data_IF_187034993335
#
_entry.id   IF_187034993335
#
_cell.length_a   1.000
_cell.length_b   1.000
_cell.length_c   1.000
_cell.angle_alpha   90.00
_cell.angle_beta   90.00
_cell.angle_gamma   90.00
#
_symmetry.space_group_name_H-M   'P 1'
#
loop_
_entity.id
_entity.type
_entity.pdbx_description
1 polymer ?
#
# COMPACT_ATOMS: atom_id res chain seq x y z
N UNK A 1 -1.38 3.65 3.38
CA UNK A 1 -1.62 3.18 2.85
C UNK A 1 -0.74 3.02 1.27
N UNK A 2 -0.83 4.01 0.54
CA UNK A 2 -0.22 4.29 -0.47
C UNK A 2 0.81 4.42 -0.29
N UNK A 3 1.78 4.74 0.59
CA UNK A 3 3.13 4.74 0.29
C UNK A 3 3.93 3.35 0.68
N UNK A 4 3.13 2.38 1.43
CA UNK A 4 3.52 1.13 1.93
C UNK A 4 3.77 0.27 0.59
N UNK A 5 3.30 0.78 -0.54
CA UNK A 5 2.95 0.08 -1.28
C UNK A 5 4.26 0.14 -2.59
N UNK A 6 4.68 1.64 -2.18
CA UNK A 6 5.91 2.16 -3.26
C UNK A 6 7.23 1.47 -2.26
N UNK A 7 7.47 1.23 -1.20
CA UNK A 7 8.32 0.71 0.06
C UNK A 7 8.55 -0.53 -0.26
N UNK A 8 9.82 -0.89 -0.62
CA UNK A 8 9.57 -2.45 -0.65
C UNK A 8 10.72 -2.58 0.63
N UNK A 9 10.50 -2.13 1.43
CA UNK A 9 10.85 -2.44 2.97
C UNK A 9 9.46 -2.45 3.92
N UNK A 10 8.78 -2.59 3.60
CA UNK A 10 7.15 -2.51 4.43
C UNK A 10 6.65 -3.84 4.41
N UNK A 11 6.02 -3.57 5.18
CA UNK A 11 5.41 -5.32 6.08
C UNK A 11 4.61 -5.58 4.64
N UNK A 12 4.30 -4.84 4.00
CA UNK A 12 3.28 -5.02 2.88
C UNK A 12 4.27 -5.73 1.63
N UNK A 13 5.22 -5.16 1.38
CA UNK A 13 5.97 -5.93 0.59
C UNK A 13 6.51 -7.64 0.92
N UNK A 14 6.21 -7.72 2.02
CA UNK A 14 6.81 -8.96 2.98
C UNK A 14 5.20 -9.74 2.70
N UNK A 15 4.08 -9.49 2.99
CA UNK A 15 2.81 -9.94 2.87
C UNK A 15 2.58 -10.19 1.31
N UNK A 16 3.04 -9.26 0.70
CA UNK A 16 3.03 -9.45 -0.90
C UNK A 16 3.71 -10.62 -2.05
N UNK A 17 5.26 -10.79 -0.89
CA UNK A 17 5.96 -11.56 -1.45
C UNK A 17 5.59 -13.25 -0.60
N UNK A 18 5.09 -13.15 0.23
CA UNK A 18 4.61 -14.63 0.82
C UNK A 18 3.75 -15.34 0.26
N UNK A 19 2.13 -14.14 0.06
CA UNK A 19 1.43 -14.75 -1.21
C UNK A 19 1.57 -15.31 -2.31
N UNK A 20 3.04 -14.80 -2.58
CA UNK A 20 3.97 -15.20 -4.01
C UNK A 20 4.62 -15.94 -4.29
N UNK A 21 4.88 -16.29 -2.91
CA UNK A 21 6.16 -17.51 -3.03
C UNK A 21 5.20 -18.97 -2.87
N UNK A 22 6.06 -19.85 -3.73
CA UNK A 22 6.07 -21.05 -4.14
C UNK A 22 5.06 -21.30 -5.20
N UNK A 23 4.44 -19.76 -6.03
CA UNK A 23 4.21 -19.68 -7.24
C UNK A 23 5.18 -20.18 -8.52
N UNK A 24 5.15 -20.83 -9.16
CA UNK A 24 6.04 -21.15 -10.37
C UNK A 24 6.48 -19.60 -11.87
N UNK A 25 6.39 -18.71 -10.63
CA UNK A 25 7.37 -17.31 -11.62
C UNK A 25 8.30 -17.23 -12.16
N UNK A 26 9.30 -17.88 -11.63
CA UNK A 26 10.71 -17.57 -11.70
C UNK A 26 11.34 -16.56 -11.47
N UNK A 27 10.78 -15.75 -10.69
CA UNK A 27 11.52 -14.49 -9.62
C UNK A 27 10.60 -15.20 -8.70
N UNK A 28 11.88 -14.16 -7.46
CA UNK A 28 11.18 -14.18 -5.97
C UNK A 28 10.31 -13.15 -6.01
N UNK A 29 9.30 -13.72 -4.48
CA UNK A 29 8.37 -12.68 -4.28
C UNK A 29 8.44 -10.88 -3.81
N UNK A 30 9.91 -11.39 -3.54
CA UNK A 30 10.16 -9.43 -3.70
C UNK A 30 10.49 -8.55 -4.58
N UNK A 31 11.17 -9.26 -6.03
CA UNK A 31 11.21 -8.95 -7.47
C UNK A 31 10.04 -8.51 -7.94
N UNK A 32 9.02 -9.45 -7.45
CA UNK A 32 7.82 -9.30 -8.37
C UNK A 32 7.21 -8.09 -7.57
N UNK A 33 7.05 -7.76 -6.53
CA UNK A 33 6.63 -6.90 -5.53
C UNK A 33 7.25 -5.13 -6.12
N UNK A 34 8.64 -5.21 -6.41
CA UNK A 34 8.81 -4.32 -6.87
C UNK A 34 9.32 -4.00 -8.43
N UNK A 35 9.03 -5.11 -9.39
CA UNK A 35 8.28 -5.18 -10.36
C UNK A 35 6.69 -4.51 -10.54
N UNK A 36 6.06 -4.69 -9.87
CA UNK A 36 4.64 -4.27 -9.65
C UNK A 36 4.48 -3.03 -9.43
N UNK A 37 5.74 -2.14 -8.53
CA UNK A 37 5.22 -0.95 -8.20
C UNK A 37 5.49 0.12 -9.44
N UNK A 38 5.99 0.12 -10.54
CA UNK A 38 5.77 1.05 -11.56
C UNK A 38 4.44 1.21 -11.85
N UNK A 39 3.30 0.34 -12.26
CA UNK A 39 2.34 -0.24 -12.21
C UNK A 39 1.46 0.03 -11.28
N UNK A 40 1.39 0.22 -9.84
CA UNK A 40 0.87 0.89 -8.77
C UNK A 40 0.35 2.31 -9.07
N UNK A 41 -0.89 1.97 -9.82
CA UNK A 41 -1.34 3.45 -10.49
C UNK A 41 -2.24 4.20 -9.51
N UNK A 42 -2.82 3.11 -8.02
CA UNK A 42 -3.37 3.97 -7.51
C UNK A 42 -2.57 5.19 -6.49
N UNK A 43 -1.69 3.96 -5.96
CA UNK A 43 -0.76 4.77 -4.83
C UNK A 43 0.04 6.24 -5.09
N UNK A 44 0.66 5.91 -6.77
CA UNK A 44 1.38 6.65 -7.40
C UNK A 44 0.58 7.78 -7.83
N UNK A 45 -0.37 7.75 -8.54
CA UNK A 45 -1.48 8.91 -8.64
C UNK A 45 -2.45 9.58 -7.91
N UNK A 46 -2.20 8.80 -6.89
CA UNK A 46 -2.69 10.01 -5.34
C UNK A 46 -1.96 10.52 -5.07
N UNK A 47 -0.45 10.92 -5.49
CA UNK A 47 0.49 11.53 -5.07
C UNK A 47 0.44 12.65 -5.97
N UNK A 48 0.14 12.34 -7.24
CA UNK A 48 -0.16 13.25 -7.62
C UNK A 48 -1.08 14.21 -7.69
N UNK A 49 -2.59 13.33 -7.46
CA UNK A 49 -3.91 14.12 -7.14
C UNK A 49 -3.51 15.46 -5.58
N UNK A 50 -2.86 14.85 -5.19
CA UNK A 50 -3.04 15.41 -3.59
C UNK A 50 -1.84 16.80 -3.82
N UNK A 51 -0.93 16.54 -4.72
CA UNK A 51 0.39 17.50 -5.17
C UNK A 51 -0.34 18.48 -5.94
N UNK A 52 -1.22 18.11 -6.84
CA UNK A 52 -2.15 19.17 -8.11
C UNK A 52 -3.30 19.94 -7.17
N UNK A 53 -3.93 19.16 -6.18
CA UNK A 53 -4.52 19.77 -5.52
C UNK A 53 -4.36 21.20 -4.26
N UNK A 54 -3.13 20.64 -4.30
CA UNK A 54 -2.28 21.71 -2.86
C UNK A 54 -1.61 22.79 -3.91
N UNK A 55 -1.46 22.52 -5.27
CA UNK A 55 -0.98 23.29 -5.99
C UNK A 55 -2.30 24.54 -6.51
N UNK A 56 -3.28 23.29 -7.31
CA UNK A 56 -4.47 24.24 -7.54
C UNK A 56 -5.00 25.13 -6.81
N UNK A 57 -5.08 24.42 -5.06
CA UNK A 57 -5.76 25.24 -3.58
C UNK A 57 -7.25 25.16 -4.38
N UNK A 58 -7.87 24.01 -4.21
CA UNK A 58 -9.48 23.83 -4.50
C UNK A 58 -10.03 22.51 -3.55
N UNK A 59 -10.96 22.79 -3.10
CA UNK A 59 -11.63 21.25 -2.52
C UNK A 59 -12.84 20.61 -3.21
N UNK A 60 -13.53 19.87 -3.17
CA UNK A 60 -14.79 19.42 -3.81
C UNK A 60 -15.73 18.41 -2.82
N UNK A 61 -16.79 18.24 -3.03
CA UNK A 61 -17.21 17.75 -2.39
C UNK A 61 -17.55 17.95 -1.00
N UNK A 62 -18.06 17.13 0.04
CA UNK A 62 -18.01 17.11 1.26
C UNK A 62 -16.72 17.92 1.98
N UNK A 63 -15.55 17.60 1.35
CA UNK A 63 -14.22 18.59 1.99
C UNK A 63 -14.32 19.85 2.09
N UNK A 64 -15.21 20.37 1.04
CA UNK A 64 -15.49 22.15 0.62
C UNK A 64 -16.49 22.45 1.94
N UNK A 65 -17.10 22.11 2.13
CA UNK A 65 -17.71 22.15 3.19
C UNK A 65 -17.23 22.25 4.41
N UNK A 66 -16.36 21.43 5.13
CA UNK A 66 -15.65 21.59 5.78
C UNK A 66 -14.57 23.09 5.89
N UNK A 67 -13.83 22.77 4.67
CA UNK A 67 -12.79 23.75 4.49
C UNK A 67 -13.41 25.11 4.93
N UNK A 68 -14.42 25.48 3.98
CA UNK A 68 -15.37 26.61 4.12
C UNK A 68 -15.40 26.55 5.34
N UNK A 69 -16.30 25.98 6.29
CA UNK A 69 -16.67 25.90 7.85
C UNK A 69 -15.26 26.44 8.74
N UNK A 70 -14.07 25.92 8.20
CA UNK A 70 -12.87 25.95 9.51
C UNK A 70 -12.69 27.25 8.53
N UNK A 71 -12.22 27.68 7.52
CA UNK A 71 -11.86 28.99 7.15
C UNK A 71 -12.83 30.19 7.77
N UNK A 72 -14.16 30.21 7.60
CA UNK A 72 -14.95 31.38 8.22
C UNK A 72 -15.29 31.23 9.69
N UNK A 73 -15.35 29.99 10.45
CA UNK A 73 -15.51 30.20 11.75
C UNK A 73 -14.08 29.56 13.02
N UNK A 74 -13.37 29.02 12.35
CA UNK A 74 -11.84 28.76 12.75
C UNK A 74 -12.13 27.35 13.47
N UNK A 75 -13.46 26.48 13.21
CA UNK A 75 -13.65 25.66 13.64
C UNK A 75 -13.23 24.30 12.61
N UNK A 76 -12.24 23.52 13.76
CA UNK A 76 -11.66 22.34 12.80
C UNK A 76 -12.01 21.14 12.79
N UNK A 77 -13.45 21.11 13.29
CA UNK A 77 -14.17 19.63 13.44
C UNK A 77 -13.49 18.94 14.53
N UNK A 78 -12.18 19.06 15.23
CA UNK A 78 -11.72 18.52 16.48
C UNK A 78 -12.80 17.57 16.89
N UNK A 79 -12.52 16.45 17.60
CA UNK A 79 -13.46 16.04 18.48
C UNK A 79 -12.84 16.62 19.66
N UNK A 80 -14.19 17.25 20.24
CA UNK A 80 -14.68 18.19 21.58
C UNK A 80 -14.16 17.30 23.00
N UNK A 81 -14.24 15.99 22.65
CA UNK A 81 -13.71 14.92 23.79
C UNK A 81 -12.45 14.03 23.46
N UNK A 82 -11.61 14.41 22.50
CA UNK A 82 -10.41 13.70 22.06
C UNK A 82 -9.32 13.25 23.88
N UNK A 83 -9.65 12.30 24.31
CA UNK A 83 -9.04 11.94 25.73
C UNK A 83 -7.57 12.80 25.63
N UNK A 84 -7.38 13.82 25.95
CA UNK A 84 -6.08 14.36 26.16
C UNK A 84 -5.32 13.52 26.12
N UNK A 85 -4.69 12.61 25.73
CA UNK A 85 -3.43 11.48 25.93
C UNK A 85 -2.68 12.77 26.30
N UNK A 86 -2.01 12.24 27.40
CA UNK A 86 -1.00 13.75 28.28
C UNK A 86 0.40 13.69 27.22
N UNK A 87 0.18 15.13 26.32
CA UNK A 87 0.83 15.05 25.43
C UNK A 87 2.14 15.63 25.83
N UNK A 88 3.40 14.77 25.76
CA UNK A 88 4.79 15.11 26.78
C UNK A 88 5.42 16.41 25.90
N UNK A 89 5.13 17.42 26.54
CA UNK A 89 5.85 18.72 26.45
C UNK A 89 6.81 18.79 25.56
N UNK A 90 7.95 17.80 26.02
CA UNK A 90 9.19 17.65 25.65
C UNK A 90 9.48 16.94 24.25
N UNK A 91 8.24 16.31 23.46
CA UNK A 91 8.33 15.79 22.69
C UNK A 91 8.64 16.46 20.84
N UNK A 92 9.54 16.06 20.08
CA UNK A 92 9.78 17.23 19.05
C UNK A 92 9.69 16.41 17.91
N UNK A 93 9.52 16.72 16.59
CA UNK A 93 9.12 16.23 15.67
C UNK A 93 10.66 14.82 14.98
N UNK A 94 11.60 15.49 15.63
CA UNK A 94 12.74 14.76 15.69
C UNK A 94 12.45 13.52 16.20
N UNK A 95 12.08 13.11 17.29
CA UNK A 95 11.48 12.47 17.75
C UNK A 95 10.65 10.95 16.92
N UNK A 96 9.95 11.36 16.34
CA UNK A 96 9.03 10.63 15.00
C UNK A 96 10.23 10.53 13.99
N UNK A 97 10.62 11.57 13.16
CA UNK A 97 11.60 11.25 12.52
C UNK A 97 12.77 10.78 12.62
N UNK A 98 13.66 10.56 13.42
CA UNK A 98 14.84 9.74 13.53
C UNK A 98 14.53 8.51 13.91
N UNK A 99 13.59 7.89 14.68
CA UNK A 99 13.23 6.73 14.53
C UNK A 99 13.02 5.94 13.22
N UNK A 100 12.26 6.67 12.42
CA UNK A 100 11.62 6.02 10.43
C UNK A 100 12.99 6.16 9.93
N UNK A 101 14.26 6.97 9.78
CA UNK A 101 14.99 7.16 9.30
C UNK A 101 15.70 6.30 9.69
N UNK A 102 16.13 5.58 10.55
CA UNK A 102 16.69 4.52 11.32
C UNK A 102 16.35 3.29 11.08
N UNK A 103 15.00 2.99 11.18
CA UNK A 103 14.20 1.99 10.91
C UNK A 103 14.40 1.66 9.02
N UNK A 104 14.40 2.91 7.84
CA UNK A 104 14.59 2.29 7.12
C UNK A 104 16.05 2.34 6.62
N UNK A 105 16.96 2.72 7.01
CA UNK A 105 18.28 2.85 7.32
C UNK A 105 18.51 0.78 7.69
N UNK A 106 18.51 0.50 8.98
CA UNK A 106 18.82 -0.98 9.01
C UNK A 106 18.36 -1.64 8.71
N UNK A 107 16.77 -1.68 8.03
CA UNK A 107 16.04 -2.56 7.46
C UNK A 107 16.63 -3.00 5.74
N UNK A 108 16.94 -1.95 5.10
CA UNK A 108 17.46 -1.54 3.96
C UNK A 108 18.95 -2.35 4.03
N UNK A 109 19.59 -2.17 5.34
CA UNK A 109 21.08 -2.61 5.37
C UNK A 109 20.39 -4.22 5.51
N UNK A 110 19.61 -4.90 6.30
CA UNK A 110 19.14 -6.40 6.62
C UNK A 110 19.38 -7.03 5.16
N UNK A 111 18.11 -6.36 4.76
CA UNK A 111 17.81 -7.05 3.41
C UNK A 111 18.90 -7.29 2.53
N UNK A 112 19.82 -6.01 2.14
CA UNK A 112 21.10 -6.12 1.31
C UNK A 112 21.96 -6.84 1.92
N UNK A 113 22.27 -7.28 3.01
CA UNK A 113 23.38 -7.96 3.92
C UNK A 113 22.53 -9.44 3.56
N UNK A 114 21.35 -9.95 3.57
CA UNK A 114 20.40 -11.58 3.02
C UNK A 114 21.18 -11.70 1.77
N UNK A 115 20.77 -10.69 1.19
CA UNK A 115 21.17 -10.71 -0.54
C UNK A 115 22.36 -10.75 -0.88
N UNK A 116 23.26 -10.96 0.09
CA UNK A 116 25.11 -11.20 -0.78
C UNK A 116 25.24 -9.82 -1.07
N UNK A 117 24.80 -8.77 -0.48
CA UNK A 117 25.68 -7.49 -0.90
C UNK A 117 27.24 -7.12 -1.01
N UNK A 118 27.52 -8.06 0.69
CA UNK A 118 29.01 -7.71 1.88
C UNK A 118 29.42 -8.90 1.17
N UNK A 119 29.39 -9.77 0.36
CA UNK A 119 30.45 -11.39 0.07
C UNK A 119 29.07 -12.41 -0.55
N UNK A 120 28.38 -12.61 0.48
CA UNK A 120 28.25 -14.03 0.35
C UNK A 120 26.56 -13.77 0.80
N UNK A 121 25.64 -14.08 0.38
CA UNK A 121 23.86 -14.46 0.59
C UNK A 121 23.74 -15.05 1.84
N UNK A 122 22.52 -15.77 2.01
CA UNK A 122 21.94 -16.06 3.03
C UNK A 122 22.29 -17.71 2.04
N UNK A 123 22.24 -17.97 1.03
CA UNK A 123 22.21 -18.93 0.96
C UNK A 123 23.37 -19.78 0.32
N UNK A 124 25.07 -18.87 0.19
CA UNK A 124 26.13 -19.08 0.06
C UNK A 124 26.74 -18.93 -1.40
N UNK A 125 25.57 -17.41 -2.30
CA UNK A 125 26.03 -17.33 -3.43
C UNK A 125 26.71 -16.12 -3.17
N UNK A 126 27.19 -15.85 -4.23
CA UNK A 126 28.50 -14.95 -4.87
C UNK A 126 28.02 -13.96 -5.28
N UNK A 127 26.87 -13.89 -6.31
CA UNK A 127 26.82 -13.71 -7.17
C UNK A 127 26.36 -12.08 -7.24
N UNK A 128 25.97 -11.78 -6.43
CA UNK A 128 24.97 -10.12 -5.56
C UNK A 128 26.35 -9.06 -4.95
N UNK A 129 27.45 -9.64 -4.62
CA UNK A 129 28.51 -9.07 -3.86
C UNK A 129 28.87 -7.37 -4.95
N UNK A 130 29.17 -6.17 -4.18
CA UNK A 130 28.61 -5.32 -4.45
C UNK A 130 27.76 -4.79 -5.08
N UNK A 131 27.08 -5.54 -5.78
CA UNK A 131 25.55 -5.32 -6.35
C UNK A 131 24.74 -4.58 -5.46
N UNK A 132 24.32 -3.23 -5.27
CA UNK A 132 22.97 -3.23 -4.34
C UNK A 132 21.77 -3.28 -4.71
N UNK A 133 21.23 -3.35 -6.27
CA UNK A 133 20.27 -3.69 -6.93
C UNK A 133 19.74 -5.41 -6.92
N UNK A 134 21.06 -5.57 -7.40
CA UNK A 134 20.70 -6.82 -7.92
C UNK A 134 20.89 -7.77 -5.98
N UNK A 135 21.42 -7.88 -5.22
CA UNK A 135 21.29 -8.15 -3.69
C UNK A 135 19.60 -7.66 -3.31
N UNK A 136 19.79 -6.71 -3.28
CA UNK A 136 18.13 -6.18 -3.00
C UNK A 136 16.75 -6.86 -3.59
N UNK A 137 16.91 -7.32 -4.59
CA UNK A 137 16.02 -8.41 -5.40
C UNK A 137 16.64 -9.54 -5.07
N UNK A 138 17.59 -10.20 -4.53
CA UNK A 138 18.17 -11.70 -4.08
C UNK A 138 17.47 -11.94 -2.71
N UNK A 139 17.18 -10.92 -2.08
CA UNK A 139 16.86 -10.74 -0.54
C UNK A 139 15.78 -11.95 -0.52
N UNK A 140 16.31 -12.35 0.65
CA UNK A 140 14.43 -12.72 1.91
C UNK A 140 13.92 -11.72 2.83
N UNK A 141 12.92 -11.24 2.43
CA UNK A 141 11.93 -9.96 3.49
C UNK A 141 11.95 -10.69 5.06
N UNK A 142 11.77 -12.24 5.32
CA UNK A 142 11.69 -12.63 6.43
C UNK A 142 12.67 -12.54 6.96
N UNK A 143 14.07 -12.31 6.43
CA UNK A 143 14.96 -12.77 7.51
C UNK A 143 15.42 -11.09 7.80
N UNK A 144 15.74 -10.72 6.32
CA UNK A 144 16.11 -9.10 6.47
C UNK A 144 15.05 -8.04 7.47
N UNK A 145 14.15 -7.97 6.88
CA UNK A 145 13.29 -7.41 8.00
C UNK A 145 12.92 -7.35 9.51
N UNK A 146 12.66 -8.56 9.98
CA UNK A 146 12.93 -8.68 11.29
C UNK A 146 14.16 -8.45 11.83
N UNK A 147 15.15 -8.21 11.48
CA UNK A 147 16.31 -7.52 11.62
C UNK A 147 16.61 -6.46 11.95
N UNK A 148 16.41 -5.90 10.50
CA UNK A 148 16.84 -4.23 10.44
C UNK A 148 15.09 -3.79 11.82
N UNK A 149 13.93 -4.28 12.15
CA UNK A 149 13.24 -4.37 12.57
C UNK A 149 13.69 -4.31 14.47
N UNK A 150 14.04 -5.11 14.99
CA UNK A 150 14.47 -5.40 16.01
C UNK A 150 15.30 -4.25 16.26
N UNK A 151 16.71 -3.99 15.88
CA UNK A 151 17.26 -2.86 15.67
C UNK A 151 16.89 -1.47 15.56
N UNK A 152 16.08 -1.38 15.38
CA UNK A 152 15.04 -0.05 15.15
C UNK A 152 14.56 0.12 15.96
N UNK A 153 13.77 -0.89 16.77
CA UNK A 153 12.95 -0.70 17.91
C UNK A 153 14.02 -0.78 19.18
N UNK A 154 14.89 -1.30 19.22
CA UNK A 154 15.91 -1.26 20.36
C UNK A 154 16.31 -0.04 20.39
N UNK A 155 16.83 1.02 19.22
CA UNK A 155 17.37 2.13 19.22
C UNK A 155 16.41 2.91 19.26
N UNK A 156 14.93 2.81 18.60
CA UNK A 156 13.95 3.60 19.39
C UNK A 156 13.90 3.76 21.02
N UNK A 157 13.51 2.50 21.57
CA UNK A 157 13.95 2.72 23.12
C UNK A 157 14.83 3.49 23.93
N UNK A 158 15.84 3.23 23.14
CA UNK A 158 17.25 3.64 23.59
C UNK A 158 17.01 5.25 23.29
N UNK A 159 16.55 5.54 22.69
CA UNK A 159 16.82 6.70 22.16
C UNK A 159 15.64 7.63 23.11
N UNK A 160 14.43 7.53 22.61
CA UNK A 160 13.43 7.84 23.57
C UNK A 160 13.52 8.37 24.94
N UNK A 161 13.73 7.16 25.74
CA UNK A 161 14.43 7.10 27.31
C UNK A 161 15.21 8.04 27.65
N UNK A 162 16.46 8.14 26.90
CA UNK A 162 17.83 8.87 26.73
C UNK A 162 17.18 10.48 26.80
N UNK A 163 16.15 10.32 25.94
CA UNK A 163 15.91 11.85 25.69
C UNK A 163 14.57 12.09 26.78
N UNK A 164 14.70 11.23 27.60
CA UNK A 164 13.30 11.89 28.60
C UNK A 164 11.84 11.90 28.17
N UNK A 165 11.81 11.41 26.99
CA UNK A 165 10.61 11.96 25.92
C UNK A 165 9.37 10.97 26.98
N UNK A 166 9.94 9.49 27.08
CA UNK A 166 9.03 8.43 27.32
C UNK A 166 9.95 8.06 28.49
N UNK A 167 9.32 7.09 29.91
CA UNK A 167 9.96 6.30 30.77
C UNK A 167 10.11 4.95 29.71
N UNK A 168 11.19 4.42 31.07
CA UNK A 168 11.29 2.87 30.47
C UNK A 168 9.93 2.17 30.23
N UNK A 169 9.42 2.23 31.78
CA UNK A 169 7.54 1.13 31.86
C UNK A 169 6.68 1.82 30.87
N UNK A 170 6.68 2.68 30.33
CA UNK A 170 5.85 3.53 29.61
C UNK A 170 6.03 2.40 27.78
N UNK A 171 7.61 2.46 27.61
CA UNK A 171 8.18 1.92 26.24
C UNK A 171 7.79 0.48 26.11
N UNK A 172 8.20 -0.28 27.63
CA UNK A 172 7.85 -1.69 27.43
C UNK A 172 6.75 -2.04 27.54
N UNK A 173 5.38 -1.42 28.12
CA UNK A 173 3.86 -1.10 27.88
C UNK A 173 3.26 -0.98 26.32
N UNK A 174 4.16 -0.22 25.71
CA UNK A 174 3.94 -0.71 24.20
C UNK A 174 4.22 -1.31 23.15
N UNK A 175 5.39 -2.45 23.95
CA UNK A 175 5.04 -3.67 23.08
C UNK A 175 4.00 -4.78 23.43
N UNK A 176 3.29 -4.84 24.07
CA UNK A 176 2.46 -5.88 24.16
C UNK A 176 1.52 -5.33 23.35
N UNK A 177 0.78 -3.53 22.99
CA UNK A 177 0.08 -3.47 22.45
C UNK A 177 0.27 -3.38 20.86
N UNK A 178 1.86 -3.24 20.62
CA UNK A 178 2.08 -3.60 19.44
C UNK A 178 2.01 -4.85 18.87
N UNK A 179 2.14 -6.12 19.37
CA UNK A 179 1.94 -7.53 18.91
C UNK A 179 -0.15 -7.44 19.01
N UNK A 180 -0.66 -6.97 19.73
CA UNK A 180 -1.94 -7.18 19.79
C UNK A 180 -2.71 -6.29 18.12
N UNK A 181 -2.11 -5.50 18.19
CA UNK A 181 -2.63 -4.81 16.65
C UNK A 181 -1.79 -5.59 15.58
N UNK A 182 -0.92 -6.47 16.27
CA UNK A 182 -0.72 -7.18 14.47
C UNK A 182 -0.93 -8.80 14.83
N UNK A 183 -2.17 -9.31 15.77
CA UNK A 183 -2.87 -10.50 15.73
C UNK A 183 -3.57 -10.64 14.51
N UNK A 184 -4.52 -9.71 14.35
CA UNK A 184 -5.47 -9.61 12.86
C UNK A 184 -4.67 -9.59 11.56
N UNK A 185 -3.33 -9.10 11.31
CA UNK A 185 -2.93 -9.31 9.87
C UNK A 185 -2.14 -10.73 10.72
N UNK A 186 -1.67 -11.11 11.26
CA UNK A 186 -1.17 -12.42 11.33
C UNK A 186 -2.46 -13.61 11.13
N UNK A 187 -3.26 -14.01 11.58
CA UNK A 187 -4.41 -14.58 11.82
C UNK A 187 -5.15 -14.79 9.78
N UNK A 188 -5.26 -13.17 9.16
CA UNK A 188 -6.08 -13.08 7.96
C UNK A 188 -4.33 -13.82 7.02
N UNK A 189 -2.69 -13.66 7.47
CA UNK A 189 -2.47 -13.60 6.19
C UNK A 189 -2.38 -15.61 7.03
N UNK A 190 -2.26 -16.27 7.70
CA UNK A 190 -2.60 -17.51 8.03
C UNK A 190 -3.06 -18.30 7.15
N UNK A 191 -4.56 -17.45 7.55
CA UNK A 191 -6.02 -17.91 6.40
C UNK A 191 -5.80 -17.65 5.16
N UNK A 192 -4.91 -16.84 4.39
CA UNK A 192 -4.73 -16.89 3.24
C UNK A 192 -3.78 -17.68 2.48
N UNK A 193 -2.68 -17.59 3.55
CA UNK A 193 -2.21 -19.69 2.96
C UNK A 193 -2.70 -20.65 3.10
N UNK A 194 -3.51 -20.59 3.87
CA UNK A 194 -4.58 -22.06 3.96
C UNK A 194 -5.58 -21.90 2.53
N UNK A 195 -6.09 -20.81 2.73
CA UNK A 195 -6.67 -20.85 1.13
C UNK A 195 -6.04 -20.96 -0.02
N UNK A 196 -5.01 -20.74 -0.23
CA UNK A 196 -4.16 -20.78 -1.47
C UNK A 196 -3.44 -22.17 -1.67
N UNK A 197 -3.31 -22.79 -0.62
CA UNK A 197 -3.05 -24.07 -0.47
C UNK A 197 -4.66 -25.37 -0.92
N UNK A 198 -5.50 -24.73 -0.54
CA UNK A 198 -6.83 -25.27 -0.99
C UNK A 198 -7.32 -25.14 -2.63
N UNK A 199 -7.06 -24.12 -2.82
CA UNK A 199 -7.47 -23.14 -4.40
C UNK A 199 -6.22 -23.83 -5.56
N UNK A 200 -5.31 -24.37 -4.80
CA UNK A 200 -4.15 -25.01 -5.68
C UNK A 200 -4.48 -26.56 -5.87
N UNK A 201 -5.14 -27.29 -4.71
CA UNK A 201 -5.42 -28.67 -4.63
C UNK A 201 -7.27 -29.06 -5.25
N UNK A 202 -7.42 -27.39 -5.46
CA UNK A 202 -8.81 -28.06 -6.19
C UNK A 202 -8.98 -27.82 -7.39
N UNK A 203 -7.40 -27.50 -8.27
CA UNK A 203 -6.77 -27.52 -9.83
C UNK A 203 -7.67 -26.06 -10.23
N UNK A 204 -7.82 -24.87 -9.56
CA UNK A 204 -7.79 -23.65 -9.88
C UNK A 204 -7.42 -23.04 -10.94
N UNK A 205 -6.18 -23.42 -11.11
CA UNK A 205 -5.17 -23.02 -12.03
C UNK A 205 -5.64 -23.56 -13.68
N UNK A 206 -6.01 -24.73 -13.36
CA UNK A 206 -6.34 -25.77 -14.38
C UNK A 206 -7.44 -24.64 -15.25
N UNK A 207 -8.61 -25.05 -14.22
CA UNK A 207 -9.61 -24.72 -14.52
C UNK A 207 -10.15 -23.20 -15.37
N UNK A 208 -9.05 -22.37 -14.67
CA UNK A 208 -9.11 -21.19 -14.91
C UNK A 208 -8.13 -20.98 -16.82
N UNK A 209 -7.45 -21.53 -16.56
CA UNK A 209 -6.53 -21.52 -17.70
C UNK A 209 -7.50 -22.11 -19.06
N UNK A 210 -8.50 -23.57 -18.62
CA UNK A 210 -8.99 -23.76 -19.69
C UNK A 210 -10.45 -22.57 -19.93
N UNK A 211 -11.15 -21.83 -19.01
CA UNK A 211 -11.72 -21.10 -18.77
C UNK A 211 -11.32 -20.08 -20.21
N UNK A 212 -10.02 -19.58 -19.53
CA UNK A 212 -9.36 -18.30 -20.90
C UNK A 212 -9.00 -18.72 -22.33
N UNK A 213 -8.73 -19.69 -22.45
CA UNK A 213 -8.71 -20.50 -23.46
C UNK A 213 -9.45 -20.32 -24.83
N UNK A 214 -10.82 -20.19 -24.09
CA UNK A 214 -11.78 -19.82 -25.11
C UNK A 214 -12.16 -17.96 -24.83
N UNK A 215 -11.56 -17.53 -23.98
CA UNK A 215 -11.70 -16.40 -24.31
C UNK A 215 -10.74 -15.46 -24.78
N UNK A 216 -12.07 -14.20 -25.60
CA UNK A 216 -11.10 -13.27 -26.74
C UNK A 216 -10.04 -12.86 -26.01
N UNK A 217 -9.21 -12.59 -26.77
CA UNK A 217 -7.72 -11.88 -26.36
C UNK A 217 -7.93 -10.36 -26.22
N UNK A 218 -9.40 -9.61 -26.56
CA UNK A 218 -9.48 -8.65 -25.83
C UNK A 218 -9.80 -8.44 -24.06
N UNK A 219 -11.19 -9.78 -24.17
CA UNK A 219 -11.22 -9.53 -22.88
C UNK A 219 -9.79 -10.02 -21.71
N UNK A 220 -9.40 -10.83 -22.02
CA UNK A 220 -7.87 -11.33 -21.60
C UNK A 220 -7.22 -9.53 -21.37
N UNK A 221 -7.16 -8.80 -22.30
CA UNK A 221 -6.12 -7.31 -21.77
C UNK A 221 -6.87 -6.45 -20.81
N UNK A 222 -8.25 -6.83 -20.71
CA UNK A 222 -9.17 -5.98 -19.85
C UNK A 222 -8.88 -6.34 -18.33
N UNK A 223 -9.08 -7.39 -18.38
CA UNK A 223 -8.63 -8.41 -16.47
C UNK A 223 -7.85 -7.72 -15.90
N UNK A 224 -6.61 -6.69 -16.15
CA UNK A 224 -5.86 -5.98 -14.88
C UNK A 224 -6.95 -4.64 -14.47
N UNK A 225 -8.12 -4.07 -15.22
CA UNK A 225 -9.33 -3.38 -14.84
C UNK A 225 -10.11 -4.01 -13.89
N UNK A 226 -10.41 -5.32 -14.50
CA UNK A 226 -11.64 -5.80 -13.99
C UNK A 226 -10.68 -6.20 -11.89
N UNK A 227 -9.89 -6.48 -12.05
CA UNK A 227 -9.38 -7.27 -10.95
C UNK A 227 -8.56 -6.33 -10.07
N UNK A 228 -8.72 -4.91 -10.53
CA UNK A 228 -8.61 -3.83 -9.74
C UNK A 228 -9.78 -3.42 -9.03
N UNK A 229 -11.02 -3.19 -10.10
CA UNK A 229 -12.43 -3.18 -9.51
C UNK A 229 -12.86 -4.15 -8.52
N UNK A 230 -12.67 -5.37 -8.77
CA UNK A 230 -12.87 -6.20 -7.57
C UNK A 230 -11.72 -6.44 -6.29
N UNK A 231 -10.77 -5.80 -6.53
CA UNK A 231 -9.60 -5.67 -5.19
C UNK A 231 -10.26 -4.31 -4.35
N UNK A 232 -10.85 -3.41 -5.25
CA UNK A 232 -11.43 -2.33 -4.91
C UNK A 232 -12.85 -2.38 -3.81
N UNK A 233 -13.51 -3.62 -4.31
CA UNK A 233 -14.80 -3.66 -3.97
C UNK A 233 -14.73 -4.72 -2.40
N UNK A 234 -13.71 -5.68 -2.53
CA UNK A 234 -13.30 -6.06 -1.59
C UNK A 234 -12.74 -5.72 -0.28
N UNK A 235 -11.69 -5.07 -0.67
CA UNK A 235 -10.78 -4.09 0.65
C UNK A 235 -11.60 -3.39 1.38
N UNK A 236 -12.94 -2.17 0.07
CA UNK A 236 -13.86 -1.85 1.16
C UNK A 236 -15.03 -2.64 1.85
N UNK A 237 -15.54 -3.75 1.34
CA UNK A 237 -16.43 -4.80 2.08
C UNK A 237 -15.59 -5.00 3.69
N UNK A 238 -13.93 -5.79 3.37
CA UNK A 238 -13.23 -6.18 4.46
C UNK A 238 -12.66 -5.17 5.58
N UNK A 239 -12.56 -4.21 4.82
CA UNK A 239 -11.66 -2.87 5.67
C UNK A 239 -10.04 -2.85 5.85
N UNK A 240 -9.63 -4.13 4.88
CA UNK A 240 -8.19 -4.69 4.85
C UNK A 240 -7.84 -4.86 3.19
N UNK A 241 -6.46 -4.31 3.01
CA UNK A 241 -5.60 -5.05 1.89
C UNK A 241 -5.08 -6.29 2.29
N UNK A 242 -4.81 -6.10 3.27
CA UNK A 242 -4.12 -7.97 3.76
C UNK A 242 -4.96 -8.79 2.98
N UNK A 243 -6.21 -9.24 3.71
CA UNK A 243 -6.85 -10.12 3.20
C UNK A 243 -7.17 -10.09 1.52
N UNK A 244 -7.40 -9.00 1.05
CA UNK A 244 -7.82 -8.85 -0.33
C UNK A 244 -6.67 -9.27 -1.18
N UNK A 245 -5.13 -8.82 -0.85
CA UNK A 245 -4.45 -9.27 -1.76
C UNK A 245 -3.78 -10.73 -1.64
N UNK A 246 -4.05 -11.25 -0.42
CA UNK A 246 -4.10 -12.70 -0.25
C UNK A 246 -4.77 -13.82 -0.83
N UNK A 247 -6.18 -13.03 -0.71
CA UNK A 247 -7.03 -14.23 -1.98
C UNK A 247 -7.23 -13.58 -3.32
N UNK A 248 -6.36 -12.23 -3.74
CA UNK A 248 -6.57 -12.03 -5.06
C UNK A 248 -5.15 -12.51 -5.90
N UNK A 249 -4.17 -12.38 -5.11
CA UNK A 249 -2.79 -12.91 -5.84
C UNK A 249 -2.50 -13.73 -5.98
N UNK A 250 -2.81 -15.30 -5.48
CA UNK A 250 -3.27 -16.64 -5.80
C UNK A 250 -3.94 -17.00 -7.22
N UNK A 251 -4.90 -16.09 -7.41
CA UNK A 251 -6.08 -16.26 -8.60
C UNK A 251 -5.27 -15.35 -9.84
N UNK A 252 -4.99 -14.04 -9.54
CA UNK A 252 -4.25 -13.58 -10.41
C UNK A 252 -3.21 -14.22 -11.24
N UNK A 253 -2.17 -14.82 -10.26
CA UNK A 253 -0.95 -15.87 -10.86
C UNK A 253 -1.39 -17.40 -11.63
N UNK A 254 -2.90 -17.63 -11.08
CA UNK A 254 -3.31 -18.88 -11.67
C UNK A 254 -3.93 -18.45 -13.07
N UNK A 255 -4.17 -17.02 -13.63
CA UNK A 255 -4.61 -16.52 -14.51
C UNK A 255 -3.48 -16.43 -15.92
N UNK A 256 -3.02 -15.43 -15.43
CA UNK A 256 -1.17 -14.92 -16.24
C UNK A 256 -0.26 -15.80 -15.82
N UNK A 257 0.36 -16.18 -16.89
CA UNK A 257 1.55 -16.91 -17.18
C UNK A 257 2.76 -15.99 -16.97
N UNK A 258 3.64 -16.76 -16.18
CA UNK A 258 4.67 -16.35 -15.31
C UNK A 258 5.46 -15.45 -15.63
N UNK A 259 6.02 -15.65 -17.60
CA UNK A 259 6.72 -14.94 -18.57
C UNK A 259 5.34 -13.70 -18.59
N UNK A 260 4.72 -13.81 -18.55
CA UNK A 260 3.88 -12.63 -19.47
C UNK A 260 3.69 -10.83 -18.44
N UNK A 261 3.97 -10.16 -18.93
CA UNK A 261 4.04 -8.56 -18.34
C UNK A 261 2.30 -8.46 -17.70
N UNK A 262 1.39 -8.94 -17.99
CA UNK A 262 0.26 -9.08 -17.49
C UNK A 262 0.24 -9.34 -16.11
N UNK A 263 0.86 -9.72 -15.89
CA UNK A 263 1.33 -10.63 -14.57
C UNK A 263 1.98 -9.73 -13.54
N UNK A 264 2.58 -8.80 -13.99
CA UNK A 264 3.36 -7.98 -13.16
C UNK A 264 1.70 -6.82 -13.56
N UNK A 265 1.32 -6.42 -13.87
CA UNK A 265 0.38 -5.38 -14.44
C UNK A 265 -0.93 -6.18 -13.39
N UNK A 266 -0.87 -7.32 -13.43
CA UNK A 266 -2.03 -8.05 -12.70
C UNK A 266 -2.50 -8.22 -11.16
N UNK A 267 -0.98 -7.87 -10.67
CA UNK A 267 -0.84 -8.11 -9.20
C UNK A 267 -0.69 -6.61 -9.05
N UNK A 268 -0.14 -5.96 -9.97
CA UNK A 268 -0.09 -4.48 -9.33
C UNK A 268 -1.56 -4.16 -9.57
N UNK A 269 -2.54 -4.15 -10.38
CA UNK A 269 -4.02 -4.09 -9.78
C UNK A 269 -4.66 -4.42 -8.56
N UNK A 270 -4.46 -5.58 -8.26
CA UNK A 270 -4.81 -6.07 -6.86
C UNK A 270 -4.49 -5.48 -5.87
N UNK A 271 -2.85 -5.32 -6.11
CA UNK A 271 -2.75 -4.06 -4.99
C UNK A 271 -3.29 -2.72 -5.10
N UNK A 272 -3.47 -1.89 -6.02
CA UNK A 272 -4.04 -0.81 -6.06
C UNK A 272 -4.83 -0.76 -5.58
N UNK A 273 -5.74 -1.59 -5.76
CA UNK A 273 -7.53 -1.77 -5.77
C UNK A 273 -7.29 -2.35 -4.09
N UNK A 274 -6.55 -2.90 -3.70
CA UNK A 274 -6.79 -3.56 -2.31
C UNK A 274 -6.26 -2.39 -1.05
N UNK A 275 -5.48 -1.86 -1.91
CA UNK A 275 -5.06 -0.03 -1.30
C UNK A 275 -6.22 1.08 -1.40
N UNK A 276 -6.87 1.14 -2.24
CA UNK A 276 -7.80 2.06 -2.77
C UNK A 276 -8.94 1.40 -1.97
N UNK A 277 -9.29 0.66 -1.76
CA UNK A 277 -10.64 -0.29 -1.08
C UNK A 277 -10.52 0.18 0.55
N UNK A 278 -9.31 -0.51 0.73
CA UNK A 278 -8.74 -0.35 2.33
C UNK A 278 -9.16 0.97 2.46
N UNK A 279 -8.34 1.79 2.00
CA UNK A 279 -8.22 3.71 2.44
C UNK A 279 -9.25 4.10 2.13
N UNK A 280 -10.99 3.75 2.06
CA UNK A 280 -11.90 4.41 2.16
C UNK A 280 -12.81 3.91 2.81
N UNK A 281 -12.59 2.20 3.30
CA UNK A 281 -13.40 1.84 4.61
C UNK A 281 -13.67 2.62 5.99
N UNK A 282 -15.16 2.59 6.15
CA UNK A 282 -15.04 3.11 7.39
C UNK A 282 -14.60 1.59 8.62
N UNK A 283 -14.22 0.68 7.97
CA UNK A 283 -13.71 -0.69 8.99
C UNK A 283 -12.60 -1.04 8.92
N UNK A 284 -11.55 0.19 8.17
CA UNK A 284 -10.65 -0.22 8.02
C UNK A 284 -9.47 0.01 9.06
N UNK A 285 -8.41 -0.22 9.75
CA UNK A 285 -7.52 0.11 10.88
C UNK A 285 -7.04 0.82 10.00
N UNK A 286 -6.43 1.35 9.01
CA UNK A 286 -5.54 2.46 8.66
C UNK A 286 -6.30 3.90 8.72
N UNK A 287 -7.67 3.86 8.18
CA UNK A 287 -8.76 5.01 8.35
C UNK A 287 -8.79 5.27 9.89
N UNK A 288 -9.31 4.23 10.59
CA UNK A 288 -9.02 4.60 12.17
C UNK A 288 -8.14 4.81 12.63
N UNK A 289 -7.09 4.62 12.47
CA UNK A 289 -5.95 4.74 12.91
C UNK A 289 -5.73 6.80 12.48
N UNK A 290 -5.77 6.89 10.79
CA UNK A 290 -5.81 8.10 10.62
C UNK A 290 -6.45 9.11 11.22
N UNK A 291 -7.64 8.91 11.29
CA UNK A 291 -8.45 10.00 12.14
C UNK A 291 -8.49 10.01 13.23
N UNK A 292 -8.03 9.05 13.81
CA UNK A 292 -7.56 9.59 15.66
C UNK A 292 -6.67 10.19 15.43
N UNK A 293 -5.31 9.90 14.78
CA UNK A 293 -4.21 10.82 14.74
C UNK A 293 -4.53 12.39 14.50
N UNK A 294 -5.54 12.19 13.48
CA UNK A 294 -5.40 13.42 12.93
C UNK A 294 -6.49 14.28 14.10
N UNK A 295 -7.04 13.77 15.14
CA UNK A 295 -8.12 14.56 16.48
C UNK A 295 -9.36 14.46 15.57
N UNK A 296 -9.76 13.98 14.65
CA UNK A 296 -11.25 14.04 13.99
C UNK A 296 -11.88 12.71 14.21
N UNK A 297 -13.38 13.69 13.84
CA UNK A 297 -14.76 12.07 13.61
C UNK A 297 -14.00 11.50 12.56
N UNK A 298 -14.26 9.60 12.74
CA UNK A 298 -13.82 8.70 12.06
C UNK A 298 -14.79 8.71 10.50
N UNK A 299 -16.09 8.97 11.21
CA UNK A 299 -17.47 9.08 9.62
C UNK A 299 -16.71 9.56 9.07
N UNK A 300 -16.83 11.09 9.67
CA UNK A 300 -16.31 12.55 8.46
C UNK A 300 -15.42 12.18 7.67
N UNK A 301 -14.03 11.97 8.62
CA UNK A 301 -12.79 11.91 7.54
C UNK A 301 -13.30 10.99 6.37
N UNK A 302 -14.00 9.59 6.77
CA UNK A 302 -14.53 8.72 5.50
C UNK A 302 -14.86 9.47 4.50
N UNK A 303 -16.10 10.14 4.86
CA UNK A 303 -17.19 10.60 4.02
C UNK A 303 -16.67 11.95 2.99
N UNK A 304 -15.61 12.57 3.90
CA UNK A 304 -15.15 13.86 2.92
C UNK A 304 -14.07 13.24 1.80
N UNK A 305 -12.88 11.98 2.47
CA UNK A 305 -12.01 11.73 1.71
C UNK A 305 -12.90 10.55 0.62
N UNK A 306 -13.93 9.59 0.75
CA UNK A 306 -14.53 9.10 -0.69
C UNK A 306 -14.81 9.55 -2.05
N UNK A 307 -15.17 10.96 -2.05
CA UNK A 307 -14.93 11.47 -3.25
C UNK A 307 -13.34 11.27 -3.67
N UNK A 308 -12.39 11.87 -3.32
CA UNK A 308 -11.12 12.11 -3.78
C UNK A 308 -10.64 10.55 -4.36
N UNK A 309 -10.80 9.75 -3.34
CA UNK A 309 -10.72 8.28 -3.65
C UNK A 309 -11.37 7.49 -5.01
N UNK A 310 -12.64 8.09 -5.05
CA UNK A 310 -13.25 7.46 -6.54
C UNK A 310 -13.02 8.07 -7.44
N UNK A 311 -12.73 9.40 -7.54
CA UNK A 311 -12.02 10.28 -8.32
C UNK A 311 -10.58 9.82 -9.06
N UNK A 312 -9.43 9.51 -8.30
CA UNK A 312 -8.77 9.04 -8.25
C UNK A 312 -8.52 7.10 -8.72
N UNK A 313 -9.47 6.28 -8.57
CA UNK A 313 -9.61 5.33 -9.05
C UNK A 313 -10.66 4.95 -10.48
N UNK A 314 -11.21 6.71 -11.01
CA UNK A 314 -11.45 6.47 -11.94
C UNK A 314 -10.88 6.23 -12.90
N UNK A 315 -9.73 7.43 -12.77
CA UNK A 315 -8.41 7.25 -13.44
C UNK A 315 -7.92 5.83 -13.56
N UNK A 316 -7.69 5.70 -11.96
CA UNK A 316 -6.58 4.25 -12.67
C UNK A 316 -7.40 2.96 -13.31
N UNK A 317 -8.92 2.64 -13.36
CA UNK A 317 -9.75 2.21 -14.09
C UNK A 317 -9.27 2.03 -15.46
N UNK A 318 -9.16 3.23 -16.14
CA UNK A 318 -8.73 3.93 -17.35
C UNK A 318 -7.19 3.64 -17.87
N UNK A 319 -6.39 3.77 -16.50
CA UNK A 319 -5.06 3.41 -16.81
C UNK A 319 -4.91 2.24 -16.91
N UNK A 320 -5.87 0.87 -16.13
CA UNK A 320 -5.55 -0.45 -16.35
C UNK A 320 -5.95 -0.73 -17.68
N UNK A 321 -6.98 -0.12 -18.08
CA UNK A 321 -7.21 -0.45 -19.15
C UNK A 321 -6.04 -0.42 -20.22
N UNK A 322 -5.69 0.49 -20.62
CA UNK A 322 -4.24 1.17 -21.45
C UNK A 322 -3.07 0.07 -20.97
N UNK A 323 -2.90 -0.39 -19.81
CA UNK A 323 -1.86 -0.98 -19.11
C UNK A 323 -1.99 -2.46 -19.73
N UNK A 324 -3.41 -3.25 -19.72
CA UNK A 324 -3.74 -4.21 -20.36
C UNK A 324 -3.34 -4.57 -21.54
N UNK A 325 -3.95 -3.42 -22.64
CA UNK A 325 -3.56 -3.34 -23.48
C UNK A 325 -2.25 -2.95 -24.23
N UNK A 326 -1.75 -2.16 -23.99
CA UNK A 326 0.23 -1.46 -24.42
C UNK A 326 0.92 -2.25 -23.95
N UNK A 327 0.69 -2.94 -22.62
CA UNK A 327 1.48 -3.19 -21.99
C UNK A 327 2.91 -2.54 -21.60
N UNK A 328 2.80 -1.34 -21.70
CA UNK A 328 4.42 -0.15 -21.11
C UNK A 328 3.87 0.82 -20.49
N UNK A 329 4.69 0.66 -19.71
CA UNK A 329 4.58 1.71 -17.95
C UNK A 329 4.54 3.26 -18.65
N UNK A 330 5.53 3.61 -19.43
CA UNK A 330 5.80 4.89 -19.91
C UNK A 330 4.21 5.57 -20.40
N UNK A 331 3.39 4.84 -21.71
CA UNK A 331 2.20 4.90 -22.35
C UNK A 331 1.34 4.90 -21.38
N UNK A 332 1.52 4.32 -20.13
CA UNK A 332 0.27 3.91 -19.29
C UNK A 332 0.24 5.13 -18.59
N UNK A 333 1.54 5.47 -17.93
CA UNK A 333 1.60 6.96 -16.95
C UNK A 333 1.25 8.35 -17.49
N UNK A 334 1.94 8.18 -19.10
CA UNK A 334 1.87 9.86 -20.08
C UNK A 334 -0.28 10.22 -19.93
N UNK A 335 -1.56 8.28 -20.16
CA UNK A 335 -2.34 9.06 -20.31
C UNK A 335 -2.97 8.98 -18.75
N UNK A 336 -2.42 8.09 -17.69
CA UNK A 336 -3.21 8.36 -16.96
C UNK A 336 -2.96 9.64 -15.88
N UNK A 337 -1.92 10.31 -16.13
CA UNK A 337 -1.38 11.67 -15.63
C UNK A 337 -2.30 12.77 -16.52
N UNK A 338 -2.07 12.22 -17.74
CA UNK A 338 -2.84 13.34 -18.49
C UNK A 338 -4.37 13.17 -18.17
N UNK A 339 -4.71 11.87 -17.88
CA UNK A 339 -5.98 11.95 -17.32
C UNK A 339 -6.77 12.60 -16.58
N UNK A 340 -5.67 12.36 -15.36
CA UNK A 340 -5.86 13.13 -13.86
C UNK A 340 -5.80 14.59 -14.28
N UNK A 341 -4.77 15.09 -14.94
CA UNK A 341 -4.86 16.69 -14.38
C UNK A 341 -6.25 17.38 -15.15
N UNK A 342 -6.51 16.23 -16.70
CA UNK A 342 -7.83 16.94 -17.11
C UNK A 342 -9.39 16.84 -16.12
N UNK A 343 -9.18 15.57 -15.74
CA UNK A 343 -10.39 14.94 -14.67
C UNK A 343 -10.20 16.73 -13.26
N UNK A 344 -9.35 16.85 -12.98
CA UNK A 344 -9.16 17.64 -11.97
C UNK A 344 -9.72 19.06 -12.60
N UNK A 345 -9.49 19.75 -13.72
CA UNK A 345 -9.71 20.60 -14.26
C UNK A 345 -10.91 20.76 -14.94
N UNK A 346 -11.78 19.94 -14.99
CA UNK A 346 -12.85 19.58 -15.29
C UNK A 346 -13.47 20.36 -14.05
N UNK A 347 -13.42 19.23 -12.75
CA UNK A 347 -13.93 19.31 -11.46
C UNK A 347 -14.01 21.01 -10.78
N UNK A 348 -12.54 21.32 -10.89
CA UNK A 348 -12.36 23.06 -10.84
C UNK A 348 -13.01 24.06 -11.42
N UNK A 349 -13.75 23.65 -12.84
CA UNK A 349 -14.19 24.00 -14.06
C UNK A 349 -15.75 24.46 -12.92
N UNK A 350 -15.64 22.89 -12.27
CA UNK A 350 -17.73 22.95 -12.37
C UNK A 350 -17.91 23.81 -10.75
N UNK A 351 -16.31 23.26 -9.69
CA UNK A 351 -16.91 23.74 -8.65
C UNK A 351 -16.68 25.61 -8.91
N UNK A 352 -15.67 26.54 -9.61
CA UNK A 352 -15.43 27.81 -9.98
C UNK A 352 -17.52 28.28 -10.51
N UNK A 353 -18.09 27.15 -10.92
CA UNK A 353 -19.23 27.46 -12.13
C UNK A 353 -20.45 27.88 -10.94
N UNK A 354 -20.21 26.77 -9.48
CA UNK A 354 -21.43 26.41 -8.84
C UNK A 354 -20.88 27.87 -7.66
N UNK A 355 -19.89 28.68 -7.61
CA UNK A 355 -19.31 29.57 -6.41
C UNK A 355 -20.02 30.71 -7.16
N UNK A 356 -19.80 30.74 -8.63
CA UNK A 356 -20.53 31.92 -9.17
C UNK A 356 -21.76 32.21 -9.39
#
# INVERSE_FOLDING_TARGET
>A
APVCMIAPISSWAAAVSSTAEGLDTGISGIQLFIKAIPYNLYSLLTFVFIIALSFMQFDYGPMRTYERKAQETGDLSALENAEDEAVNPKGKVIDLLLPVLVLIAVCTTGMIYVGGFFGVDAWGGTDCAGDFIGAFGNTDAFMGLPWGGIIALLFTVIYLVARRVITFKDAMACIPKGFNAMISPILILTLAVSLKATITSLGASIYVHDLMEGAAATLYSMLPAVIFVVACILAFASGTSWGTFGILIPIVTAIFPASSELLIIGISACCAGAVMGDHCSPISDTSIMASAGAQCDHLEHVATQIPYVLTVAGVCVVGFIVAGFVQNVYITWAVSFALMLCVLFVIRSMERRKAA
#
